data_IF_974740559702
#
_entry.id   IF_974740559702
#
_cell.length_a   1.000
_cell.length_b   1.000
_cell.length_c   1.000
_cell.angle_alpha   90.00
_cell.angle_beta   90.00
_cell.angle_gamma   90.00
#
_symmetry.space_group_name_H-M   'P 1'
#
loop_
_entity.id
_entity.type
_entity.pdbx_description
1 polymer ?
#
# COMPACT_ATOMS: atom_id res chain seq x y z
N UNK A 1 -0.05 -3.80 -21.42
CA UNK A 1 -1.02 -4.39 -21.91
C UNK A 1 -1.48 -4.32 -23.31
N UNK A 2 -1.75 -4.85 -23.95
CA UNK A 2 -1.97 -5.44 -25.93
C UNK A 2 -3.63 -5.49 -25.46
N UNK A 3 -4.48 -4.76 -26.01
CA UNK A 3 -5.60 -5.00 -25.56
C UNK A 3 -6.38 -5.65 -27.27
N UNK A 4 -7.48 -6.37 -27.09
CA UNK A 4 -8.09 -7.19 -28.34
C UNK A 4 -9.22 -6.43 -28.80
N UNK A 5 -8.81 -5.83 -29.95
CA UNK A 5 -9.78 -4.93 -31.04
C UNK A 5 -10.24 -5.98 -32.21
N UNK A 6 -11.25 -5.38 -32.27
CA UNK A 6 -12.03 -5.62 -33.82
C UNK A 6 -10.81 -5.18 -35.09
N UNK A 7 -10.69 -6.01 -35.94
CA UNK A 7 -9.66 -5.45 -36.78
C UNK A 7 -10.15 -4.51 -37.49
N UNK A 8 -9.78 -3.53 -37.85
CA UNK A 8 -9.18 -2.44 -38.88
C UNK A 8 -8.73 -2.36 -40.56
N UNK A 9 -9.49 -2.42 -41.35
CA UNK A 9 -9.14 -2.00 -42.76
C UNK A 9 -8.31 -0.94 -42.62
N UNK A 10 -8.66 0.52 -41.64
CA UNK A 10 -7.80 1.71 -42.31
C UNK A 10 -6.80 2.21 -42.15
N UNK A 11 -5.93 1.01 -41.48
CA UNK A 11 -4.45 1.56 -41.15
C UNK A 11 -3.74 0.02 -42.12
N UNK A 12 -2.67 0.13 -42.17
CA UNK A 12 -1.81 -1.06 -42.24
C UNK A 12 -0.73 -1.17 -41.24
N UNK A 13 -1.03 -2.13 -40.33
CA UNK A 13 -0.20 -1.96 -39.16
C UNK A 13 0.73 -3.37 -39.56
N UNK A 14 1.66 -3.79 -39.01
CA UNK A 14 2.41 -4.96 -38.68
C UNK A 14 1.47 -6.09 -38.51
N UNK A 15 1.76 -7.45 -39.26
CA UNK A 15 0.78 -8.27 -39.27
C UNK A 15 1.70 -9.82 -38.68
N UNK A 16 0.99 -10.14 -37.00
CA UNK A 16 1.54 -10.99 -36.26
C UNK A 16 0.20 -12.41 -36.79
N UNK A 17 1.00 -13.97 -36.31
CA UNK A 17 -0.27 -14.82 -36.17
C UNK A 17 -0.13 -15.42 -34.89
N UNK A 18 -1.39 -15.19 -35.02
CA UNK A 18 -1.69 -15.78 -33.46
C UNK A 18 -1.09 -17.38 -33.13
N UNK A 19 -0.22 -17.28 -31.80
CA UNK A 19 0.61 -18.41 -31.54
C UNK A 19 0.78 -17.91 -29.87
N UNK A 20 1.12 -19.29 -29.42
CA UNK A 20 1.48 -19.27 -27.34
C UNK A 20 2.33 -17.74 -27.07
N UNK A 21 3.21 -17.43 -28.03
CA UNK A 21 3.82 -16.58 -28.42
C UNK A 21 3.68 -15.19 -28.72
N UNK A 22 2.04 -15.03 -29.32
CA UNK A 22 1.80 -13.79 -29.66
C UNK A 22 2.30 -12.54 -28.98
N UNK A 23 1.59 -12.23 -27.69
CA UNK A 23 1.83 -11.31 -26.62
C UNK A 23 3.64 -10.76 -26.96
N UNK A 24 4.19 -12.21 -26.17
CA UNK A 24 5.60 -11.82 -25.77
C UNK A 24 6.31 -10.91 -27.94
N UNK A 25 5.76 -11.63 -28.76
CA UNK A 25 6.45 -10.80 -30.33
C UNK A 25 5.82 -9.62 -30.42
N UNK A 26 4.53 -9.42 -29.65
CA UNK A 26 3.95 -7.92 -30.20
C UNK A 26 4.72 -7.03 -29.10
N UNK A 27 4.49 -7.09 -27.65
CA UNK A 27 5.73 -6.49 -26.75
C UNK A 27 6.88 -6.15 -27.24
N UNK A 28 7.73 -7.45 -27.85
CA UNK A 28 9.03 -7.04 -28.49
C UNK A 28 9.40 -5.92 -29.44
N UNK A 29 8.10 -5.56 -30.39
CA UNK A 29 7.99 -4.57 -31.44
C UNK A 29 7.44 -3.47 -30.43
N UNK A 30 6.63 -3.24 -29.70
CA UNK A 30 6.24 -2.40 -28.25
C UNK A 30 7.34 -1.61 -27.84
N UNK A 31 8.75 -2.16 -27.13
CA UNK A 31 9.96 -1.99 -27.09
C UNK A 31 10.59 -1.05 -27.99
N UNK A 32 10.00 -1.38 -29.30
CA UNK A 32 11.14 -0.61 -30.37
C UNK A 32 9.56 0.49 -31.03
N UNK A 33 8.73 0.94 -30.47
CA UNK A 33 8.14 2.05 -30.54
C UNK A 33 6.91 1.72 -31.25
N UNK A 34 6.47 0.42 -31.67
CA UNK A 34 5.17 0.09 -32.37
C UNK A 34 3.80 -0.23 -31.60
N UNK A 35 2.54 0.51 -31.73
CA UNK A 35 1.40 0.48 -30.65
C UNK A 35 0.36 -0.67 -31.10
N UNK A 36 0.39 -0.85 -32.30
CA UNK A 36 -1.01 -1.42 -33.34
C UNK A 36 -0.41 -2.98 -34.25
N UNK A 37 -0.81 -3.71 -33.71
CA UNK A 37 -0.51 -4.89 -34.86
C UNK A 37 -1.93 -5.84 -35.37
N UNK A 38 -1.99 -5.95 -36.42
CA UNK A 38 -3.15 -6.62 -37.26
C UNK A 38 -2.37 -8.21 -36.70
N UNK A 39 -3.48 -9.06 -36.33
CA UNK A 39 -3.73 -10.62 -35.72
C UNK A 39 -4.68 -11.46 -37.09
N UNK A 40 -4.04 -12.21 -37.14
CA UNK A 40 -4.33 -13.78 -38.56
C UNK A 40 -4.49 -14.34 -37.10
N UNK A 41 -5.76 -14.32 -37.43
CA UNK A 41 -6.68 -15.60 -36.21
C UNK A 41 -7.01 -16.84 -37.16
N UNK A 42 -6.50 -17.84 -36.68
CA UNK A 42 -6.73 -19.29 -37.43
C UNK A 42 -8.14 -20.26 -36.38
N UNK A 43 -8.20 -19.01 -35.79
CA UNK A 43 -9.42 -20.02 -34.64
C UNK A 43 -11.01 -19.19 -34.56
N UNK A 44 -11.11 -17.82 -35.58
CA UNK A 44 -11.83 -16.95 -35.64
C UNK A 44 -11.65 -16.17 -36.69
N UNK A 45 -12.23 -14.67 -36.10
CA UNK A 45 -11.83 -13.49 -37.07
C UNK A 45 -10.41 -13.10 -36.91
N UNK A 46 -10.30 -12.47 -37.69
CA UNK A 46 -8.58 -11.42 -37.61
C UNK A 46 -8.88 -10.55 -36.59
N UNK A 47 -7.98 -10.03 -35.93
CA UNK A 47 -8.58 -8.45 -34.92
C UNK A 47 -7.17 -8.15 -34.82
N UNK A 48 -6.97 -7.02 -34.00
CA UNK A 48 -6.18 -5.67 -33.91
C UNK A 48 -5.67 -5.69 -32.43
N UNK A 49 -4.34 -6.03 -32.38
CA UNK A 49 -3.82 -5.74 -30.82
C UNK A 49 -3.06 -4.26 -30.57
N UNK A 50 -4.11 -3.93 -29.64
CA UNK A 50 -3.36 -2.48 -29.19
C UNK A 50 -2.67 -2.15 -27.87
N UNK A 51 -1.61 -1.28 -28.42
CA UNK A 51 -0.48 -1.68 -26.70
C UNK A 51 -1.30 -0.49 -25.77
N UNK A 52 -1.88 -0.26 -24.52
CA UNK A 52 -1.87 0.87 -23.69
C UNK A 52 -0.94 0.65 -22.51
N UNK A 53 -0.58 1.73 -21.95
CA UNK A 53 0.64 1.49 -20.68
C UNK A 53 -0.60 1.52 -19.50
N UNK A 54 -0.06 0.28 -18.88
CA UNK A 54 -0.54 0.67 -17.31
C UNK A 54 -1.03 1.41 -16.32
N UNK A 55 -0.14 2.56 -15.96
CA UNK A 55 -0.56 3.29 -15.47
C UNK A 55 -1.55 3.96 -16.07
N UNK A 56 -1.63 4.88 -17.54
CA UNK A 56 -2.06 5.66 -18.28
C UNK A 56 -3.61 4.87 -18.63
N UNK A 57 -4.11 3.82 -18.31
CA UNK A 57 -4.83 2.99 -18.52
C UNK A 57 -5.46 3.16 -16.78
N UNK A 58 -4.99 3.17 -16.00
CA UNK A 58 -5.30 3.63 -14.45
C UNK A 58 -5.75 4.92 -14.45
N UNK A 59 -5.05 5.22 -14.76
CA UNK A 59 -5.50 7.14 -14.53
C UNK A 59 -6.39 7.88 -15.58
N UNK A 60 -6.81 6.52 -16.83
CA UNK A 60 -7.98 7.07 -17.55
C UNK A 60 -9.45 7.12 -16.67
N UNK A 61 -9.69 6.61 -15.68
CA UNK A 61 -10.51 6.33 -14.86
C UNK A 61 -11.04 6.80 -13.60
N UNK A 62 -12.14 7.36 -13.99
CA UNK A 62 -12.79 8.60 -12.80
C UNK A 62 -12.25 8.22 -11.28
N UNK A 63 -12.51 6.61 -11.06
CA UNK A 63 -12.16 5.94 -9.82
C UNK A 63 -10.86 6.27 -9.48
N UNK A 64 -9.92 6.49 -10.41
CA UNK A 64 -8.52 6.41 -10.28
C UNK A 64 -8.33 7.82 -9.16
N UNK A 65 -7.39 7.94 -8.19
CA UNK A 65 -7.19 8.66 -7.26
C UNK A 65 -6.62 10.01 -7.71
N UNK A 66 -7.12 10.70 -6.67
CA UNK A 66 -6.93 12.40 -7.26
C UNK A 66 -5.29 12.49 -6.14
N UNK A 67 -5.02 12.05 -5.47
CA UNK A 67 -3.90 12.41 -5.11
C UNK A 67 -3.06 12.62 -5.64
N UNK A 68 -2.47 13.71 -5.09
CA UNK A 68 -0.85 13.80 -6.58
C UNK A 68 0.15 12.84 -5.61
N UNK A 69 -0.02 12.04 -4.40
CA UNK A 69 0.66 11.21 -3.55
C UNK A 69 0.78 10.15 -5.59
N UNK A 70 -0.33 9.55 -5.58
CA UNK A 70 -0.40 8.70 -6.38
C UNK A 70 -0.48 8.52 -8.37
N UNK A 71 0.40 10.36 -8.33
CA UNK A 71 -0.09 10.56 -9.62
C UNK A 71 1.74 10.39 -10.00
N UNK A 72 2.77 10.61 -8.88
CA UNK A 72 4.15 11.29 -8.93
C UNK A 72 4.72 9.27 -9.63
N UNK A 73 4.72 8.71 -9.28
CA UNK A 73 5.41 7.74 -9.36
C UNK A 73 4.64 6.76 -10.07
N UNK A 74 4.46 6.13 -11.11
CA UNK A 74 4.05 4.42 -11.81
C UNK A 74 3.63 4.28 -10.49
N UNK A 75 2.08 3.44 -10.24
CA UNK A 75 2.03 2.25 -9.05
C UNK A 75 1.75 0.55 -9.79
N UNK A 76 1.89 1.17 -11.01
CA UNK A 76 1.78 -0.45 -11.80
C UNK A 76 2.65 -0.41 -13.20
N UNK A 77 3.58 -0.88 -13.39
CA UNK A 77 5.09 -0.82 -14.16
C UNK A 77 4.68 -1.79 -15.21
N UNK A 78 4.58 -0.55 -16.68
CA UNK A 78 4.84 -1.52 -17.56
C UNK A 78 5.12 -2.89 -17.70
N UNK A 79 4.18 -4.14 -18.16
CA UNK A 79 5.28 -5.68 -18.11
C UNK A 79 5.28 -5.69 -19.75
N UNK A 80 6.58 -5.02 -20.06
CA UNK A 80 7.04 -5.44 -21.08
C UNK A 80 7.71 -7.08 -21.20
N UNK A 81 8.51 -7.35 -20.71
CA UNK A 81 9.02 -8.89 -20.25
C UNK A 81 8.60 -9.74 -19.33
N UNK A 82 8.15 -10.74 -19.30
CA UNK A 82 7.09 -11.50 -18.29
C UNK A 82 7.34 -13.38 -18.58
N UNK A 83 7.92 -13.94 -17.84
CA UNK A 83 6.98 -15.69 -18.25
C UNK A 83 6.31 -15.69 -17.69
N UNK A 84 5.22 -16.22 -18.10
CA UNK A 84 4.24 -17.56 -17.68
C UNK A 84 4.55 -18.84 -17.39
N UNK A 85 6.06 -19.23 -17.56
CA UNK A 85 6.29 -20.53 -17.62
C UNK A 85 7.11 -20.89 -16.25
N UNK A 86 7.82 -19.43 -15.56
CA UNK A 86 8.22 -19.28 -14.74
C UNK A 86 7.77 -19.56 -13.21
N UNK A 87 7.27 -21.05 -13.19
CA UNK A 87 6.45 -21.10 -11.39
C UNK A 87 7.31 -20.76 -10.27
N UNK A 88 8.56 -20.73 -10.27
CA UNK A 88 8.98 -20.37 -9.27
C UNK A 88 8.88 -18.23 -8.60
N UNK A 89 8.69 -17.94 -9.62
CA UNK A 89 8.19 -16.20 -9.54
C UNK A 89 6.91 -15.78 -9.65
N UNK A 90 6.24 -16.51 -10.18
CA UNK A 90 4.49 -16.41 -9.90
C UNK A 90 3.93 -16.79 -8.83
N UNK A 91 3.38 -15.61 -8.07
CA UNK A 91 3.32 -15.08 -6.98
C UNK A 91 1.69 -15.76 -7.14
N UNK A 92 1.23 -16.74 -6.12
CA UNK A 92 -0.10 -17.77 -6.37
C UNK A 92 -1.21 -17.06 -5.18
N UNK A 93 -0.26 -16.25 -4.23
CA UNK A 93 -1.42 -16.05 -2.91
C UNK A 93 -2.40 -14.68 -3.13
N UNK A 94 -2.61 -14.36 -4.25
CA UNK A 94 -4.15 -13.75 -4.47
C UNK A 94 -5.15 -14.79 -4.60
N UNK A 95 -5.15 -16.15 -4.62
CA UNK A 95 -5.80 -17.06 -4.93
C UNK A 95 -6.33 -17.74 -3.60
N UNK A 96 -5.35 -17.58 -2.33
CA UNK A 96 -5.85 -17.87 -1.24
C UNK A 96 -7.34 -18.17 -1.08
N UNK A 97 -7.85 -19.19 -0.83
CA UNK A 97 -9.40 -19.23 -0.19
C UNK A 97 -10.02 -19.07 -1.65
N UNK A 98 -9.18 -19.11 -3.05
CA UNK A 98 -10.52 -18.16 -4.45
C UNK A 98 -10.50 -20.00 -4.93
N UNK A 99 -11.97 -20.41 -5.51
CA UNK A 99 -12.40 -21.56 -6.25
C UNK A 99 -12.17 -21.31 -7.58
N UNK A 100 -12.41 -20.13 -8.02
CA UNK A 100 -13.19 -19.72 -9.16
C UNK A 100 -12.64 -18.19 -9.79
N UNK A 101 -12.24 -18.29 -10.78
CA UNK A 101 -11.95 -16.76 -11.72
C UNK A 101 -12.89 -16.47 -12.48
N UNK A 102 -13.75 -15.17 -12.61
CA UNK A 102 -14.58 -14.72 -13.78
C UNK A 102 -13.81 -13.62 -13.98
N UNK A 103 -13.41 -13.70 -15.60
CA UNK A 103 -12.90 -12.72 -16.60
C UNK A 103 -13.99 -11.97 -17.53
N UNK A 104 -13.85 -10.28 -17.18
CA UNK A 104 -15.25 -9.77 -18.28
C UNK A 104 -14.69 -9.67 -19.18
N UNK A 105 -13.41 -9.61 -19.81
CA UNK A 105 -13.03 -8.71 -21.12
C UNK A 105 -11.56 -9.85 -21.43
N UNK A 106 -11.10 -10.03 -23.05
CA UNK A 106 -10.16 -10.52 -23.42
C UNK A 106 -9.16 -10.12 -23.92
N UNK A 107 -7.85 -10.15 -23.42
CA UNK A 107 -6.82 -8.85 -23.59
C UNK A 107 -5.30 -9.45 -23.08
N UNK A 108 -4.25 -9.47 -23.23
CA UNK A 108 -2.81 -9.91 -22.89
C UNK A 108 -3.29 -10.24 -21.76
N UNK A 109 -3.42 -9.67 -20.59
CA UNK A 109 -3.27 -9.76 -19.12
C UNK A 109 -4.43 -10.86 -19.08
N UNK A 110 -5.32 -10.88 -19.20
CA UNK A 110 -6.68 -11.69 -18.61
C UNK A 110 -6.27 -13.42 -19.92
N UNK A 111 -5.64 -13.37 -20.67
CA UNK A 111 -5.60 -14.68 -21.49
C UNK A 111 -4.52 -15.50 -20.95
N UNK A 112 -2.87 -14.36 -20.20
CA UNK A 112 -1.89 -15.13 -19.86
C UNK A 112 -2.37 -15.81 -18.60
N UNK A 113 -3.09 -15.24 -17.90
CA UNK A 113 -3.49 -15.41 -16.42
C UNK A 113 -4.49 -16.55 -16.23
N UNK A 114 -5.44 -16.84 -17.59
CA UNK A 114 -5.89 -18.10 -17.68
C UNK A 114 -4.99 -19.16 -18.15
N UNK A 115 -3.64 -19.12 -19.02
CA UNK A 115 -3.01 -20.17 -19.16
C UNK A 115 -1.86 -20.44 -17.90
N UNK A 116 -2.00 -19.31 -16.99
CA UNK A 116 -0.86 -19.56 -15.99
C UNK A 116 -2.31 -20.50 -14.78
N UNK A 117 -3.29 -20.08 -14.60
CA UNK A 117 -4.25 -21.22 -13.48
C UNK A 117 -5.10 -22.21 -14.22
N UNK A 118 -4.92 -22.81 -15.64
CA UNK A 118 -4.88 -23.75 -15.98
C UNK A 118 -4.08 -24.67 -16.13
N UNK A 119 -3.14 -24.22 -15.81
CA UNK A 119 -1.50 -25.02 -16.14
C UNK A 119 -0.98 -25.41 -14.58
N UNK A 120 -1.29 -24.17 -13.70
CA UNK A 120 -0.38 -24.54 -12.22
C UNK A 120 -1.69 -24.56 -10.78
N UNK A 121 -2.91 -24.72 -11.81
CA UNK A 121 -3.97 -24.65 -10.47
C UNK A 121 -5.32 -25.52 -10.61
N UNK A 122 -6.02 -25.95 -10.20
CA UNK A 122 -7.04 -26.53 -9.89
C UNK A 122 -8.67 -25.64 -9.97
N UNK A 123 -8.39 -24.32 -9.99
CA UNK A 123 -9.28 -23.36 -9.88
C UNK A 123 -9.92 -22.91 -11.12
N UNK A 124 -11.65 -22.95 -11.06
CA UNK A 124 -12.11 -23.34 -12.46
C UNK A 124 -12.37 -21.69 -12.85
N UNK A 125 -12.04 -21.86 -14.41
CA UNK A 125 -11.90 -20.46 -15.16
C UNK A 125 -13.13 -20.03 -15.75
N UNK A 126 -13.82 -19.23 -15.46
CA UNK A 126 -14.81 -18.66 -15.66
C UNK A 126 -14.86 -17.24 -16.93
N UNK A 127 -15.67 -17.39 -17.97
CA UNK A 127 -15.82 -15.96 -19.06
C UNK A 127 -16.89 -15.83 -19.61
N UNK A 128 -16.98 -13.99 -19.44
CA UNK A 128 -17.92 -13.55 -20.27
C UNK A 128 -17.54 -13.09 -22.12
N UNK A 129 -16.45 -13.04 -22.09
CA UNK A 129 -16.18 -12.58 -23.29
C UNK A 129 -15.50 -14.26 -24.67
N UNK A 130 -16.47 -14.51 -24.93
CA UNK A 130 -16.24 -15.64 -25.53
C UNK A 130 -14.89 -15.76 -26.63
N UNK A 131 -14.20 -14.62 -27.00
CA UNK A 131 -13.03 -14.71 -27.70
C UNK A 131 -11.78 -15.41 -27.07
N UNK A 132 -12.15 -15.56 -25.66
CA UNK A 132 -11.15 -16.35 -25.03
C UNK A 132 -10.83 -18.03 -25.48
N UNK A 133 -11.88 -17.94 -26.16
CA UNK A 133 -11.24 -19.20 -27.41
C UNK A 133 -10.85 -19.63 -28.46
N UNK A 134 -10.46 -17.85 -28.93
CA UNK A 134 -9.40 -17.83 -30.25
C UNK A 134 -8.09 -18.21 -29.52
N UNK A 135 -8.22 -18.28 -28.27
CA UNK A 135 -6.53 -18.31 -27.74
C UNK A 135 -6.27 -19.92 -27.31
N UNK A 136 -7.34 -20.23 -26.51
CA UNK A 136 -7.73 -21.87 -26.06
C UNK A 136 -9.00 -22.53 -26.43
N UNK A 137 -8.89 -22.76 -27.77
CA UNK A 137 -10.02 -23.19 -28.45
C UNK A 137 -10.27 -24.47 -28.23
N UNK A 138 -9.67 -25.82 -27.68
CA UNK A 138 -9.75 -27.18 -27.22
C UNK A 138 -9.98 -27.22 -25.71
N UNK A 139 -10.23 -26.13 -24.75
CA UNK A 139 -9.80 -26.43 -23.42
C UNK A 139 -11.13 -25.92 -22.93
N UNK A 140 -11.56 -27.33 -22.25
CA UNK A 140 -13.08 -27.52 -21.94
C UNK A 140 -12.89 -27.13 -20.17
N UNK A 141 -11.96 -26.67 -19.67
CA UNK A 141 -12.12 -26.26 -17.81
C UNK A 141 -12.23 -24.45 -18.03
N UNK A 142 -12.32 -24.30 -19.48
CA UNK A 142 -13.12 -23.00 -19.66
C UNK A 142 -14.30 -22.88 -20.17
N UNK A 143 -15.03 -21.79 -19.16
CA UNK A 143 -16.73 -22.01 -18.92
C UNK A 143 -16.85 -20.29 -19.35
N UNK A 144 -17.82 -20.54 -20.51
CA UNK A 144 -18.55 -19.57 -21.10
C UNK A 144 -19.62 -18.71 -20.19
N UNK A 145 -19.74 -17.78 -19.22
CA UNK A 145 -20.78 -17.25 -18.41
C UNK A 145 -20.97 -15.42 -18.51
N UNK A 146 -22.47 -15.36 -19.09
CA UNK A 146 -22.05 -14.10 -18.79
C UNK A 146 -22.29 -13.28 -17.67
N UNK A 147 -22.73 -13.72 -16.61
CA UNK A 147 -22.73 -13.29 -15.06
C UNK A 147 -22.45 -14.12 -13.60
N UNK A 148 -21.90 -13.72 -12.84
CA UNK A 148 -21.51 -14.80 -11.25
C UNK A 148 -22.17 -13.98 -10.59
N UNK A 149 -22.18 -14.90 -9.68
CA UNK A 149 -23.40 -14.29 -8.32
C UNK A 149 -21.84 -14.05 -7.29
N UNK A 150 -22.08 -12.76 -6.68
CA UNK A 150 -20.83 -12.71 -5.88
C UNK A 150 -20.81 -13.23 -4.49
N UNK A 151 -19.54 -14.49 -4.83
CA UNK A 151 -19.32 -14.95 -3.56
C UNK A 151 -17.72 -14.58 -2.77
N UNK A 152 -17.64 -14.69 -1.75
CA UNK A 152 -16.03 -14.88 -1.45
C UNK A 152 -15.46 -15.64 -1.70
N UNK A 153 -15.18 -16.43 -2.80
CA UNK A 153 -14.45 -17.78 -2.86
C UNK A 153 -14.27 -17.38 -4.68
N UNK A 154 -14.86 -16.28 -5.62
CA UNK A 154 -14.78 -16.15 -6.41
C UNK A 154 -14.50 -14.53 -6.99
N UNK A 155 -12.90 -14.90 -7.36
CA UNK A 155 -12.12 -13.85 -7.87
C UNK A 155 -13.00 -12.87 -9.36
N UNK A 156 -13.17 -11.25 -9.49
CA UNK A 156 -14.11 -11.20 -10.38
C UNK A 156 -13.14 -9.89 -10.73
N UNK A 157 -12.90 -10.26 -12.29
CA UNK A 157 -11.66 -9.12 -13.09
C UNK A 157 -12.26 -8.44 -14.07
N UNK A 158 -12.65 -7.16 -13.87
CA UNK A 158 -13.13 -6.50 -13.99
C UNK A 158 -12.45 -5.69 -15.40
N UNK A 159 -12.99 -5.59 -16.48
CA UNK A 159 -12.37 -4.34 -17.72
C UNK A 159 -12.40 -3.13 -17.06
N UNK A 160 -13.25 -2.46 -16.32
CA UNK A 160 -12.51 -1.16 -15.72
C UNK A 160 -12.06 -0.99 -15.05
N UNK A 161 -10.83 0.02 -14.77
CA UNK A 161 -10.34 0.29 -13.34
C UNK A 161 -10.98 0.30 -12.54
N UNK A 162 -10.52 -0.64 -11.33
CA UNK A 162 -11.14 -0.84 -9.79
C UNK A 162 -9.94 -0.68 -8.85
N UNK A 163 -10.41 0.24 -7.76
CA UNK A 163 -9.12 0.37 -6.60
C UNK A 163 -9.27 -0.47 -5.57
N UNK A 164 -9.44 -1.66 -5.97
CA UNK A 164 -9.22 -2.75 -5.23
C UNK A 164 -8.27 -2.91 -4.42
N UNK A 165 -6.79 -2.12 -4.85
CA UNK A 165 -5.76 -1.99 -3.80
C UNK A 165 -6.21 -0.79 -2.40
N UNK A 166 -6.57 0.20 -3.15
CA UNK A 166 -7.12 1.33 -2.27
C UNK A 166 -8.23 0.81 -1.64
N UNK A 167 -9.29 0.55 -1.77
CA UNK A 167 -10.44 -0.01 -1.27
C UNK A 167 -10.49 -1.14 -0.71
N UNK A 168 -9.25 -2.03 -0.48
CA UNK A 168 -8.74 -3.67 0.01
C UNK A 168 -9.91 -4.33 -0.34
N UNK A 169 -11.08 -4.11 -1.60
CA UNK A 169 -11.63 -5.42 -2.47
C UNK A 169 -10.58 -5.98 -3.46
N UNK A 170 -9.89 -7.13 -2.65
CA UNK A 170 -9.53 -7.87 -3.76
C UNK A 170 -9.74 -8.83 -4.00
N UNK A 171 -11.28 -9.31 -3.73
CA UNK A 171 -12.72 -9.81 -4.69
C UNK A 171 -12.74 -9.37 -6.43
N UNK A 172 -12.56 -8.22 -6.09
CA UNK A 172 -13.23 -7.33 -7.37
C UNK A 172 -11.85 -6.42 -7.53
N UNK A 173 -11.15 -6.87 -8.53
CA UNK A 173 -10.12 -6.29 -9.20
C UNK A 173 -10.51 -5.54 -10.81
N UNK A 174 -8.90 -4.98 -11.37
CA UNK A 174 -9.10 -5.21 -12.85
C UNK A 174 -8.05 -6.10 -13.57
N UNK A 175 -7.74 -6.67 -14.38
CA UNK A 175 -7.19 -7.07 -15.37
C UNK A 175 -5.25 -6.64 -14.72
N UNK A 176 -4.80 -5.59 -14.80
CA UNK A 176 -4.13 -4.88 -14.61
C UNK A 176 -3.20 -5.34 -13.37
N UNK A 177 -4.43 -4.87 -12.23
CA UNK A 177 -3.97 -5.29 -10.62
C UNK A 177 -3.67 -6.48 -10.50
N UNK A 178 -4.93 -7.81 -11.16
CA UNK A 178 -4.53 -9.02 -11.48
C UNK A 178 -3.01 -9.94 -11.60
N UNK A 179 -2.99 -8.91 -12.85
CA UNK A 179 -0.90 -9.15 -13.47
C UNK A 179 -0.26 -9.35 -12.48
N UNK A 180 -0.28 -7.45 -12.03
CA UNK A 180 0.74 -6.94 -10.95
C UNK A 180 0.94 -7.95 -10.08
N UNK A 181 -0.28 -8.90 -9.32
CA UNK A 181 -0.13 -9.63 -8.50
C UNK A 181 0.73 -10.92 -8.72
N UNK A 182 0.39 -11.80 -10.14
CA UNK A 182 0.91 -13.03 -10.24
C UNK A 182 2.19 -12.70 -10.77
N UNK A 183 2.86 -11.74 -11.00
CA UNK A 183 3.64 -11.35 -11.86
C UNK A 183 4.71 -10.23 -10.66
N UNK A 184 4.49 -9.84 -9.65
CA UNK A 184 5.32 -9.03 -8.91
C UNK A 184 6.75 -9.68 -8.34
N UNK A 185 7.05 -10.52 -8.48
CA UNK A 185 8.22 -10.88 -8.24
C UNK A 185 9.32 -10.95 -9.22
N UNK A 186 8.87 -11.32 -10.60
CA UNK A 186 9.54 -11.18 -12.08
C UNK A 186 9.63 -9.83 -12.26
N UNK A 187 8.85 -8.67 -11.75
CA UNK A 187 9.08 -7.03 -11.79
C UNK A 187 9.68 -6.92 -10.83
N UNK A 188 10.12 -7.88 -9.75
CA UNK A 188 11.16 -7.27 -8.64
C UNK A 188 12.58 -7.45 -9.44
N UNK A 189 12.85 -8.55 -9.93
CA UNK A 189 14.14 -8.79 -10.27
C UNK A 189 14.00 -10.17 -11.32
N UNK A 190 14.84 -9.62 -12.49
CA UNK A 190 15.82 -11.15 -13.07
C UNK A 190 16.22 -12.05 -12.74
N UNK A 191 17.23 -11.74 -11.86
CA UNK A 191 17.83 -12.66 -11.10
C UNK A 191 16.76 -13.98 -10.62
N UNK A 192 17.83 -15.17 -10.46
CA UNK A 192 17.59 -16.54 -9.94
C UNK A 192 17.18 -16.05 -8.55
N UNK A 193 16.04 -16.47 -7.62
CA UNK A 193 15.93 -15.90 -6.40
C UNK A 193 16.85 -17.04 -5.41
N UNK A 194 17.18 -18.46 -5.97
CA UNK A 194 18.19 -18.35 -5.34
C UNK A 194 19.59 -18.17 -5.12
N UNK A 195 20.08 -16.97 -5.83
CA UNK A 195 21.01 -16.39 -6.12
C UNK A 195 21.31 -14.98 -5.41
N UNK A 196 20.33 -14.51 -4.85
CA UNK A 196 19.75 -13.20 -4.34
C UNK A 196 20.11 -13.57 -2.92
N UNK A 197 20.89 -12.81 -2.23
CA UNK A 197 20.46 -12.70 -0.86
C UNK A 197 20.02 -11.41 -0.02
N UNK A 198 19.99 -10.57 -0.60
CA UNK A 198 19.65 -8.75 -0.38
C UNK A 198 18.02 -8.59 -1.38
N UNK A 199 17.36 -7.95 -0.70
CA UNK A 199 16.39 -7.33 -1.46
C UNK A 199 16.43 -4.98 -0.27
N UNK A 200 17.29 -4.45 -1.35
CA UNK A 200 17.21 -3.55 -0.61
C UNK A 200 16.48 -2.46 -1.27
N UNK A 201 15.25 -1.88 0.12
CA UNK A 201 14.34 -1.02 0.05
C UNK A 201 15.07 0.57 -0.44
N UNK A 202 14.98 1.38 -1.49
CA UNK A 202 14.71 2.51 -1.42
C UNK A 202 13.53 3.36 -0.98
N UNK A 203 13.26 4.24 0.12
CA UNK A 203 12.50 4.92 0.59
C UNK A 203 12.11 6.50 0.21
N UNK A 204 11.25 7.09 -0.81
CA UNK A 204 11.67 8.87 -1.10
C UNK A 204 11.75 9.53 0.68
N UNK A 205 12.00 10.70 0.22
CA UNK A 205 12.85 11.86 1.30
C UNK A 205 11.13 12.20 1.68
N UNK A 206 10.32 12.26 0.84
CA UNK A 206 9.09 12.83 1.46
C UNK A 206 8.20 11.67 2.71
N UNK A 207 8.82 10.20 2.69
CA UNK A 207 8.14 9.66 3.24
C UNK A 207 8.47 9.28 4.90
N UNK A 208 7.15 9.50 5.82
CA UNK A 208 7.38 10.27 7.44
C UNK A 208 7.88 8.36 7.73
N UNK A 209 8.58 8.87 9.53
CA UNK A 209 9.14 7.01 9.63
C UNK A 209 8.20 6.10 9.67
N UNK A 210 6.43 6.47 10.27
CA UNK A 210 5.61 4.98 9.92
C UNK A 210 5.35 4.44 8.15
N UNK A 211 5.73 5.08 7.05
CA UNK A 211 5.83 4.73 6.02
C UNK A 211 7.07 3.75 5.78
N UNK A 212 7.95 4.51 6.16
CA UNK A 212 9.69 3.59 6.30
C UNK A 212 9.42 2.36 7.11
N UNK A 213 8.71 2.55 8.25
CA UNK A 213 8.23 1.14 9.04
C UNK A 213 7.89 -0.02 8.64
N UNK A 214 6.63 0.67 8.15
CA UNK A 214 5.52 -0.17 7.42
C UNK A 214 6.18 -1.23 6.22
N UNK A 215 6.75 -0.44 5.38
CA UNK A 215 7.54 -0.66 3.83
C UNK A 215 8.43 -1.91 4.81
N UNK A 216 9.55 -1.01 5.07
CA UNK A 216 10.18 -2.51 5.90
C UNK A 216 9.75 -3.42 6.41
N UNK A 217 9.04 -3.49 6.97
CA UNK A 217 8.18 -4.63 7.89
C UNK A 217 7.78 -5.56 6.99
N UNK A 218 6.81 -4.67 5.90
CA UNK A 218 5.77 -5.73 5.18
C UNK A 218 6.91 -6.61 3.90
N UNK A 219 7.68 -5.83 3.62
CA UNK A 219 8.92 -5.86 2.49
C UNK A 219 9.48 -7.45 3.29
N UNK A 220 10.10 -6.92 4.28
CA UNK A 220 10.59 -8.57 5.04
C UNK A 220 10.39 -9.16 5.08
N UNK A 221 8.58 -9.28 5.25
CA UNK A 221 7.62 -10.40 5.46
C UNK A 221 7.13 -11.67 4.26
N UNK A 222 6.59 -10.40 3.58
CA UNK A 222 6.58 -10.78 1.60
C UNK A 222 7.97 -11.52 1.44
N UNK A 223 9.20 -11.21 1.31
CA UNK A 223 10.04 -11.54 0.88
C UNK A 223 10.74 -12.82 1.63
N UNK A 224 10.14 -13.11 3.05
CA UNK A 224 10.96 -13.78 3.89
C UNK A 224 10.68 -15.83 3.75
N UNK A 225 9.90 -15.73 2.92
CA UNK A 225 9.73 -17.25 2.35
C UNK A 225 11.00 -17.40 0.82
N UNK A 226 11.52 -16.59 0.60
CA UNK A 226 12.86 -16.73 -0.42
C UNK A 226 14.04 -16.89 0.51
N UNK A 227 14.12 -16.59 1.92
CA UNK A 227 15.17 -16.29 2.68
C UNK A 227 15.72 -15.21 2.64
N UNK A 228 15.43 -13.65 2.24
CA UNK A 228 15.89 -13.00 1.45
C UNK A 228 16.05 -11.90 3.19
N UNK A 229 17.17 -11.45 3.14
CA UNK A 229 17.65 -9.94 4.18
C UNK A 229 17.09 -8.87 3.13
N UNK A 230 15.80 -8.41 3.98
CA UNK A 230 15.47 -6.89 3.42
C UNK A 230 16.77 -5.76 4.19
N UNK A 231 16.55 -4.75 3.59
CA UNK A 231 17.58 -3.95 4.25
C UNK A 231 16.85 -2.52 3.68
N UNK A 232 17.56 -1.03 4.57
CA UNK A 232 16.99 0.20 3.73
C UNK A 232 18.49 0.30 2.84
N UNK A 233 18.41 1.24 1.96
CA UNK A 233 19.78 1.97 1.15
C UNK A 233 20.28 3.00 2.17
N UNK A 234 21.36 3.16 2.63
CA UNK A 234 21.59 4.33 3.37
C UNK A 234 21.84 5.57 2.64
N UNK A 235 20.74 6.44 3.49
CA UNK A 235 21.15 7.97 2.93
C UNK A 235 19.81 8.43 2.25
N UNK A 236 18.80 7.38 1.91
CA UNK A 236 17.58 7.10 1.08
C UNK A 236 16.59 7.40 1.79
N UNK A 237 16.43 7.91 3.06
CA UNK A 237 15.25 8.30 3.86
C UNK A 237 15.61 10.15 4.10
N UNK A 238 14.50 10.50 4.90
CA UNK A 238 14.79 11.83 5.30
C UNK A 238 15.73 11.77 7.02
N UNK A 239 15.24 10.81 7.22
CA UNK A 239 16.07 10.84 8.98
C UNK A 239 17.43 10.25 8.53
N UNK A 240 18.36 10.90 9.11
CA UNK A 240 19.65 10.24 8.64
C UNK A 240 19.81 8.66 9.81
N UNK A 241 20.87 7.80 8.24
CA UNK A 241 21.40 6.49 9.04
C UNK A 241 21.17 6.41 10.53
N UNK A 242 22.25 7.33 11.12
CA UNK A 242 22.47 6.90 12.77
C UNK A 242 21.06 7.43 13.81
N UNK A 243 20.63 7.66 13.23
CA UNK A 243 19.33 7.98 13.88
C UNK A 243 18.07 6.58 13.97
N UNK A 244 18.51 6.29 12.81
CA UNK A 244 17.11 5.07 12.35
C UNK A 244 17.73 3.72 12.87
N UNK A 245 19.04 3.88 12.93
CA UNK A 245 19.56 2.64 13.86
C UNK A 245 19.63 2.97 14.67
N UNK A 246 19.50 3.82 15.57
CA UNK A 246 19.64 4.42 17.42
C UNK A 246 18.04 4.31 17.71
N UNK A 247 17.32 3.62 16.65
CA UNK A 247 16.09 3.51 17.59
C UNK A 247 15.41 2.28 17.17
N UNK A 248 15.49 2.00 16.19
CA UNK A 248 15.21 0.91 15.00
C UNK A 248 16.26 -0.20 15.19
N UNK A 249 15.46 -1.66 14.72
CA UNK A 249 16.48 -2.93 14.44
C UNK A 249 16.24 -2.88 12.90
N UNK A 250 16.06 -1.79 12.30
CA UNK A 250 16.08 -1.87 11.20
C UNK A 250 18.06 -1.98 10.37
N UNK A 251 18.08 -2.85 9.10
CA UNK A 251 19.34 -2.99 9.04
C UNK A 251 19.70 -2.46 7.70
N UNK A 252 21.10 -1.71 7.73
CA UNK A 252 21.31 -0.74 6.29
C UNK A 252 21.75 -1.61 5.29
N UNK A 253 21.86 -1.85 4.19
CA UNK A 253 22.37 -2.20 3.18
C UNK A 253 24.17 -3.06 3.25
N UNK A 254 24.24 -3.76 2.76
CA UNK A 254 26.07 -4.28 3.88
C UNK A 254 26.72 -3.95 2.64
N UNK A 255 28.08 -4.29 2.55
CA UNK A 255 28.94 -3.44 1.02
C UNK A 255 29.13 -4.76 0.38
N UNK A 256 28.90 -6.12 1.12
CA UNK A 256 28.85 -7.21 -0.04
C UNK A 256 27.47 -6.91 -1.37
N UNK A 257 26.90 -6.41 -0.63
CA UNK A 257 25.68 -6.20 -1.92
C UNK A 257 26.15 -5.62 -3.60
N UNK A 258 25.09 -6.15 -4.23
CA UNK A 258 25.78 -5.84 -5.75
C UNK A 258 24.63 -6.61 -6.69
N UNK A 259 24.97 -6.07 -8.05
CA UNK A 259 23.94 -6.19 -8.80
C UNK A 259 23.56 -7.86 -9.39
N UNK A 260 24.15 -8.46 -8.85
CA UNK A 260 24.47 -10.63 -8.97
C UNK A 260 23.42 -10.17 -7.46
N UNK A 261 23.20 -10.10 -6.89
CA UNK A 261 22.65 -10.45 -5.34
C UNK A 261 21.94 -10.07 -4.77
N UNK A 262 21.51 -8.97 -5.45
CA UNK A 262 20.32 -7.58 -4.67
C UNK A 262 19.42 -7.36 -5.23
N UNK A 263 18.21 -7.57 -4.93
CA UNK A 263 17.07 -7.12 -5.32
C UNK A 263 17.02 -5.61 -5.03
N UNK A 264 17.10 -4.31 -5.90
CA UNK A 264 16.70 -2.93 -5.77
C UNK A 264 15.12 -2.76 -5.95
N UNK A 265 14.76 -2.53 -4.73
CA UNK A 265 13.06 -1.74 -4.49
C UNK A 265 13.26 -0.42 -4.67
N UNK A 266 13.40 0.20 -5.66
CA UNK A 266 13.21 1.92 -6.24
C UNK A 266 11.86 2.00 -6.18
N UNK A 267 10.49 1.54 -6.31
CA UNK A 267 9.16 1.76 -6.49
C UNK A 267 8.50 1.03 -5.64
N UNK A 268 8.39 1.10 -3.86
CA UNK A 268 8.04 0.36 -2.92
C UNK A 268 6.50 0.68 -3.35
N UNK A 269 5.79 1.77 -3.69
CA UNK A 269 4.35 1.72 -4.13
C UNK A 269 3.90 0.52 -4.91
N UNK A 270 4.40 0.12 -5.73
CA UNK A 270 4.11 -1.43 -6.73
C UNK A 270 3.96 -2.50 -5.63
N UNK A 271 4.73 -2.62 -4.73
CA UNK A 271 4.87 -4.15 -3.87
C UNK A 271 3.53 -3.64 -2.81
N UNK A 272 3.59 -1.96 -2.38
CA UNK A 272 2.43 -2.24 -1.29
C UNK A 272 0.80 -2.22 -1.47
N UNK A 273 0.50 -2.49 -2.86
CA UNK A 273 -0.27 -2.39 -3.76
C UNK A 273 -1.41 -3.71 -4.14
N UNK A 274 -0.36 -4.34 -3.21
CA UNK A 274 -0.82 -6.32 -3.56
C UNK A 274 -1.56 -6.40 -2.10
N UNK A 275 -2.12 -7.46 -2.70
CA UNK A 275 -3.61 -8.01 -1.19
C UNK A 275 -2.46 -8.45 0.03
N UNK A 276 -1.10 -9.32 -0.33
CA UNK A 276 -0.24 -9.67 0.42
C UNK A 276 0.27 -8.63 1.49
N UNK A 277 0.58 -7.36 0.91
CA UNK A 277 1.25 -6.18 1.74
C UNK A 277 -0.31 -5.13 2.71
N UNK A 278 -0.89 -5.11 1.96
CA UNK A 278 -2.47 -4.68 2.14
C UNK A 278 -2.61 -5.15 3.07
N UNK A 279 -3.23 -6.35 3.63
CA UNK A 279 -4.09 -7.18 4.13
C UNK A 279 -3.33 -8.41 5.57
N UNK A 280 -1.81 -8.11 5.24
CA UNK A 280 -0.91 -8.45 6.27
C UNK A 280 -1.01 -7.85 7.83
N UNK A 281 -2.38 -7.90 8.11
CA UNK A 281 -2.87 -7.15 9.36
C UNK A 281 -1.90 -8.14 10.54
N UNK A 282 -1.83 -9.39 10.64
CA UNK A 282 -1.14 -10.13 11.89
C UNK A 282 -0.06 -10.16 11.77
N UNK A 283 0.81 -9.28 11.29
CA UNK A 283 2.52 -8.75 10.97
C UNK A 283 3.01 -7.46 10.54
N UNK A 284 1.87 -6.34 10.79
CA UNK A 284 2.24 -5.19 11.29
C UNK A 284 3.46 -4.86 12.26
N UNK A 285 4.24 -3.71 12.32
CA UNK A 285 4.97 -3.08 12.68
C UNK A 285 4.93 -3.47 14.44
N UNK A 286 6.03 -4.45 15.15
CA UNK A 286 6.02 -4.67 16.11
C UNK A 286 7.29 -4.21 16.94
N UNK A 287 7.46 -4.29 18.32
CA UNK A 287 8.23 -3.80 19.40
C UNK A 287 9.54 -4.79 18.84
N UNK A 288 9.46 -5.84 18.11
CA UNK A 288 10.99 -6.38 17.70
C UNK A 288 11.58 -5.76 16.58
N UNK A 289 10.86 -4.60 16.04
CA UNK A 289 12.05 -3.64 15.38
C UNK A 289 12.00 -2.36 16.02
N UNK A 290 11.90 -2.47 17.23
CA UNK A 290 12.34 -1.34 18.37
C UNK A 290 13.45 -1.90 18.84
N UNK A 291 14.69 -0.72 18.93
CA UNK A 291 15.70 -1.00 19.82
C UNK A 291 14.96 -0.91 21.28
N UNK A 292 15.80 -2.05 22.33
CA UNK A 292 15.31 -2.04 23.69
C UNK A 292 15.43 -1.05 24.74
N UNK A 293 16.39 0.09 24.58
CA UNK A 293 16.34 0.76 25.25
C UNK A 293 15.73 2.10 24.75
N UNK A 294 15.05 2.14 23.33
CA UNK A 294 13.89 3.07 23.35
C UNK A 294 12.86 2.85 24.15
N UNK A 295 12.57 1.31 24.03
CA UNK A 295 11.27 0.50 24.38
C UNK A 295 11.06 0.89 26.11
N UNK A 296 12.12 1.18 26.85
CA UNK A 296 12.76 1.07 28.47
C UNK A 296 12.09 2.79 28.29
N UNK A 297 12.86 3.60 27.36
CA UNK A 297 12.33 5.31 27.80
C UNK A 297 11.18 5.52 27.43
N UNK A 298 10.37 4.84 26.14
CA UNK A 298 8.74 4.96 26.61
C UNK A 298 8.53 5.02 27.20
N UNK A 299 8.42 3.18 28.43
CA UNK A 299 7.88 2.80 29.52
C UNK A 299 7.94 4.06 30.41
N UNK A 300 9.68 4.39 30.76
CA UNK A 300 9.33 5.74 31.92
C UNK A 300 8.66 6.53 31.63
N UNK A 301 8.82 7.38 30.21
CA UNK A 301 8.19 8.52 30.19
C UNK A 301 6.40 8.49 30.57
N UNK A 302 5.89 7.33 29.56
CA UNK A 302 4.39 7.06 29.80
C UNK A 302 4.29 6.55 31.56
N UNK A 303 5.23 5.98 32.25
CA UNK A 303 4.84 6.12 33.70
C UNK A 303 4.67 7.11 34.34
N UNK A 304 5.61 8.34 34.13
CA UNK A 304 5.68 9.47 34.49
C UNK A 304 4.24 10.40 34.09
N UNK A 305 4.07 10.56 33.09
CA UNK A 305 3.21 11.24 32.29
C UNK A 305 1.41 10.80 32.63
N UNK A 306 1.11 9.26 32.43
CA UNK A 306 -0.10 8.62 32.90
C UNK A 306 0.19 8.67 34.74
N UNK A 307 0.81 8.62 35.76
CA UNK A 307 0.89 8.18 37.00
C UNK A 307 -0.59 7.40 37.48
N UNK A 308 -0.58 6.51 36.69
CA UNK A 308 -1.27 5.04 37.21
C UNK A 308 -2.81 5.38 36.90
N UNK A 309 -2.98 6.75 36.10
CA UNK A 309 -4.44 7.56 35.80
C UNK A 309 -4.99 6.05 34.55
N UNK A 310 -6.01 5.81 34.49
CA UNK A 310 -7.19 5.13 33.64
C UNK A 310 -7.80 6.94 32.39
N UNK A 311 -6.78 6.33 31.46
CA UNK A 311 -6.61 7.43 30.33
C UNK A 311 -7.33 6.82 29.05
N UNK A 312 -7.70 7.50 28.39
CA UNK A 312 -8.41 7.60 26.99
C UNK A 312 -7.56 7.82 26.15
N UNK A 313 -6.79 6.97 25.33
CA UNK A 313 -6.85 7.11 24.14
C UNK A 313 -7.14 7.88 22.41
N UNK A 314 -6.47 9.15 22.03
CA UNK A 314 -7.18 9.68 21.15
C UNK A 314 -5.95 10.10 20.38
N UNK A 315 -6.21 10.08 18.71
CA UNK A 315 -5.22 10.59 17.88
C UNK A 315 -5.65 11.02 16.74
N UNK A 316 -6.40 12.17 16.41
CA UNK A 316 -6.84 12.95 15.89
C UNK A 316 -5.50 13.59 14.58
N UNK A 317 -5.85 13.05 13.45
CA UNK A 317 -4.88 13.78 12.42
C UNK A 317 -5.62 14.82 12.18
N UNK A 318 -4.74 15.90 11.56
CA UNK A 318 -4.84 17.35 10.91
C UNK A 318 -3.75 17.75 9.90
N UNK A 319 -3.89 18.78 10.02
CA UNK A 319 -2.80 18.92 9.30
C UNK A 319 -2.20 19.01 7.65
N UNK A 320 -1.60 18.14 6.93
CA UNK A 320 -1.30 17.80 5.69
C UNK A 320 -2.66 16.63 5.63
N UNK A 321 -3.13 16.06 6.44
CA UNK A 321 -4.33 15.09 5.72
C UNK A 321 -5.50 16.08 5.41
N UNK A 322 -5.49 17.27 6.21
CA UNK A 322 -6.42 18.36 5.89
C UNK A 322 -6.23 18.85 4.40
N UNK A 323 -4.99 19.17 4.40
CA UNK A 323 -4.41 20.29 3.28
C UNK A 323 -4.59 19.49 2.22
N UNK A 324 -4.11 18.02 2.08
CA UNK A 324 -4.37 16.86 1.07
C UNK A 324 -5.44 16.27 0.67
N UNK A 325 -6.67 16.78 1.28
CA UNK A 325 -8.12 16.52 0.77
C UNK A 325 -7.97 15.28 1.27
N UNK A 326 -7.27 14.13 2.14
CA UNK A 326 -7.52 13.04 2.95
C UNK A 326 -8.90 12.44 2.69
N UNK A 327 -9.50 11.32 2.15
CA UNK A 327 -10.76 10.96 1.92
C UNK A 327 -10.92 9.10 2.48
N UNK A 328 -12.22 8.92 2.45
CA UNK A 328 -12.57 7.88 3.08
C UNK A 328 -12.06 7.10 3.91
N UNK A 329 -11.71 5.62 4.86
CA UNK A 329 -11.41 5.16 5.55
C UNK A 329 -10.03 6.15 6.19
N UNK A 330 -9.03 6.91 5.62
CA UNK A 330 -8.43 7.85 6.18
C UNK A 330 -8.61 9.58 6.20
N UNK A 331 -10.06 9.62 5.67
CA UNK A 331 -10.81 10.63 5.94
C UNK A 331 -10.12 11.14 7.85
N UNK A 332 -9.65 12.72 7.57
CA UNK A 332 -9.38 13.51 9.02
C UNK A 332 -10.98 13.75 9.38
N UNK A 333 -10.80 13.81 10.95
CA UNK A 333 -11.82 14.13 11.98
C UNK A 333 -11.89 15.29 12.31
N UNK A 334 -12.89 15.76 12.22
CA UNK A 334 -13.18 17.12 13.05
C UNK A 334 -13.52 17.14 14.12
N UNK A 335 -12.85 18.28 15.03
CA UNK A 335 -12.69 18.10 16.45
C UNK A 335 -14.07 18.16 16.82
N UNK A 336 -15.44 19.23 16.15
CA UNK A 336 -16.54 19.14 16.88
C UNK A 336 -17.19 17.74 16.91
N UNK A 337 -17.60 17.52 15.71
CA UNK A 337 -17.98 15.69 15.25
C UNK A 337 -17.40 15.03 16.17
N UNK A 338 -15.67 14.83 17.09
CA UNK A 338 -15.00 13.72 17.38
C UNK A 338 -15.58 14.56 19.03
N UNK A 339 -15.55 15.49 19.40
CA UNK A 339 -15.61 15.80 21.12
C UNK A 339 -17.05 14.88 21.71
N UNK A 340 -18.11 15.18 20.65
CA UNK A 340 -19.63 14.69 21.97
C UNK A 340 -19.27 12.80 21.87
N UNK A 341 -18.88 12.11 21.42
CA UNK A 341 -18.49 10.81 21.02
C UNK A 341 -17.29 10.88 22.09
N UNK A 342 -16.40 11.16 21.95
CA UNK A 342 -14.82 11.36 23.54
C UNK A 342 -15.50 11.50 24.56
N UNK A 343 -16.77 12.42 24.88
CA UNK A 343 -17.27 12.92 26.48
C UNK A 343 -18.39 11.93 26.44
N UNK A 344 -19.00 10.96 25.53
CA UNK A 344 -19.64 10.24 26.11
C UNK A 344 -18.66 8.97 26.35
N UNK A 345 -17.76 8.17 25.83
CA UNK A 345 -16.64 7.81 26.56
C UNK A 345 -16.31 7.94 27.74
N UNK A 346 -15.56 9.09 28.00
CA UNK A 346 -14.59 9.70 28.96
C UNK A 346 -16.39 9.28 30.33
N UNK A 347 -17.16 10.06 30.10
CA UNK A 347 -18.29 9.96 31.45
C UNK A 347 -19.11 7.76 31.49
N UNK A 348 -19.00 7.85 29.99
CA UNK A 348 -19.91 5.78 30.26
C UNK A 348 -18.30 4.96 31.04
N UNK A 349 -17.14 5.25 30.35
CA UNK A 349 -16.32 4.20 31.13
C UNK A 349 -15.67 4.97 32.18
N UNK A 350 -15.81 5.92 32.54
CA UNK A 350 -14.93 6.70 33.88
C UNK A 350 -13.83 7.23 33.50
N UNK A 351 -12.78 7.52 32.62
CA UNK A 351 -11.52 7.74 32.42
C UNK A 351 -11.56 9.05 32.93
N UNK A 352 -10.01 9.13 33.32
CA UNK A 352 -9.45 10.48 34.13
C UNK A 352 -9.06 11.31 33.36
N UNK A 353 -8.58 11.07 32.36
CA UNK A 353 -8.38 12.19 30.91
C UNK A 353 -8.13 11.56 29.77
N UNK A 354 -7.68 12.56 29.00
CA UNK A 354 -6.79 11.59 27.59
C UNK A 354 -5.34 12.08 27.63
N UNK A 355 -5.11 11.09 26.38
CA UNK A 355 -4.10 11.17 25.96
C UNK A 355 -3.97 11.37 24.59
N UNK A 356 -3.50 12.66 23.96
CA UNK A 356 -4.13 12.95 22.85
C UNK A 356 -2.90 13.30 22.11
N UNK A 357 -2.48 12.17 20.75
CA UNK A 357 -1.72 12.80 19.61
C UNK A 357 -2.56 13.51 18.58
N UNK A 358 -1.90 14.38 17.54
CA UNK A 358 -1.90 15.36 17.18
C UNK A 358 -0.97 15.96 16.79
N UNK A 359 -0.37 16.08 15.49
CA UNK A 359 0.63 17.23 15.36
C UNK A 359 0.20 18.31 14.87
N UNK A 360 -1.26 18.74 15.22
CA UNK A 360 -1.95 19.74 14.65
C UNK A 360 -1.98 20.80 15.95
N UNK A 361 -1.80 22.06 15.70
CA UNK A 361 -1.80 23.23 16.87
C UNK A 361 -3.36 23.47 16.94
N UNK A 362 -4.38 23.18 15.87
CA UNK A 362 -5.42 23.60 16.11
C UNK A 362 -6.68 23.07 16.84
N UNK A 363 -6.08 21.56 15.98
CA UNK A 363 -6.80 20.57 17.03
C UNK A 363 -6.22 20.80 18.09
N UNK A 364 -5.07 20.65 18.92
CA UNK A 364 -4.73 20.61 20.49
C UNK A 364 -5.42 21.41 20.84
N UNK A 365 -5.78 22.97 20.77
CA UNK A 365 -6.39 24.16 21.09
C UNK A 365 -8.21 23.95 21.49
N UNK A 366 -8.70 23.62 20.37
CA UNK A 366 -9.86 23.34 20.31
C UNK A 366 -10.21 22.18 21.64
N UNK A 367 -9.45 20.63 21.78
CA UNK A 367 -9.52 19.67 22.38
C UNK A 367 -8.98 19.95 23.66
N UNK A 368 -7.88 21.00 24.07
CA UNK A 368 -7.92 21.84 25.34
C UNK A 368 -8.78 22.37 26.11
N UNK A 369 -9.48 23.22 24.90
CA UNK A 369 -11.03 24.01 25.34
C UNK A 369 -11.86 23.65 25.77
N UNK A 370 -12.50 22.15 24.81
CA UNK A 370 -13.57 21.13 25.36
C UNK A 370 -13.08 20.41 26.25
N UNK A 371 -12.00 20.06 26.64
CA UNK A 371 -11.75 19.30 27.97
C UNK A 371 -10.28 19.46 28.98
N UNK A 372 -11.16 20.37 29.56
CA UNK A 372 -10.05 22.01 30.53
C UNK A 372 -9.23 20.81 31.45
N UNK A 373 -8.11 20.68 31.95
CA UNK A 373 -6.99 19.72 32.82
C UNK A 373 -7.06 18.08 32.61
N UNK A 374 -7.81 18.13 31.63
CA UNK A 374 -8.23 16.51 31.07
C UNK A 374 -7.32 16.12 30.08
N UNK A 375 -6.53 16.89 28.89
CA UNK A 375 -5.40 16.53 27.65
C UNK A 375 -4.05 16.57 28.94
N UNK A 376 -3.37 15.55 28.24
CA UNK A 376 -2.01 15.32 28.36
C UNK A 376 -1.44 14.70 26.47
N UNK A 377 -0.71 15.50 26.57
CA UNK A 377 -0.10 15.77 25.13
C UNK A 377 1.69 15.88 25.36
N UNK A 378 2.40 14.86 24.69
CA UNK A 378 4.02 15.10 24.59
C UNK A 378 4.74 16.48 24.16
N UNK A 379 5.24 17.22 24.49
CA UNK A 379 5.77 18.18 24.05
C UNK A 379 6.47 18.04 22.83
N UNK A 380 5.64 18.54 21.39
CA UNK A 380 6.33 18.61 20.56
C UNK A 380 5.73 19.68 19.47
N UNK A 381 6.98 20.06 18.76
CA UNK A 381 6.09 21.13 17.49
C UNK A 381 5.02 20.59 16.45
N UNK A 382 4.04 21.30 16.55
CA UNK A 382 3.17 21.60 16.20
C UNK A 382 2.50 22.51 14.98
N UNK A 383 2.09 21.99 14.15
CA UNK A 383 1.43 23.29 12.94
C UNK A 383 0.42 23.32 12.94
N UNK A 384 0.02 24.79 12.10
CA UNK A 384 -1.87 25.00 11.70
C UNK A 384 -2.09 24.43 11.04
N UNK A 385 -2.93 25.00 10.08
CA UNK A 385 -3.53 24.98 8.47
C UNK A 385 -2.94 26.13 7.69
N UNK A 386 -2.43 27.25 8.67
CA UNK A 386 -2.33 28.44 7.77
C UNK A 386 -0.41 28.16 7.84
N UNK A 387 0.08 27.58 8.33
CA UNK A 387 1.36 27.53 7.83
C UNK A 387 1.45 26.94 6.97
N UNK A 388 0.79 25.80 6.24
CA UNK A 388 0.72 25.06 5.07
C UNK A 388 0.36 26.42 3.99
N UNK A 389 -0.85 26.65 4.16
CA UNK A 389 -1.23 27.90 3.40
C UNK A 389 -0.63 29.23 3.26
N UNK A 390 0.73 29.52 4.11
CA UNK A 390 1.29 30.61 3.76
C UNK A 390 2.90 30.01 3.17
N UNK A 391 3.08 28.71 3.17
CA UNK A 391 3.92 28.17 2.88
C UNK A 391 4.25 28.04 1.46
N UNK A 392 2.88 27.41 1.16
CA UNK A 392 2.54 27.06 -0.25
C UNK A 392 2.23 25.16 -0.12
N UNK A 393 2.29 24.65 0.73
CA UNK A 393 3.28 23.27 1.03
C UNK A 393 1.77 22.83 1.43
N UNK A 394 1.80 21.25 0.95
CA UNK A 394 0.71 20.28 1.40
C UNK A 394 1.31 19.11 2.29
N UNK A 395 2.81 18.63 2.72
CA UNK A 395 3.28 17.77 3.72
C UNK A 395 4.25 18.36 4.35
N UNK A 396 4.08 17.77 5.74
CA UNK A 396 5.06 18.45 6.91
C UNK A 396 6.43 18.57 6.55
N UNK A 397 6.51 17.42 5.56
CA UNK A 397 8.21 16.97 5.13
C UNK A 397 8.79 18.16 4.41
N UNK A 398 7.52 19.01 3.68
CA UNK A 398 7.59 20.50 3.35
C UNK A 398 8.43 21.02 4.02
N UNK A 399 7.32 21.51 4.82
CA UNK A 399 7.11 22.92 5.61
C UNK A 399 8.47 22.43 6.85
N UNK A 400 8.90 21.65 7.32
CA UNK A 400 10.05 21.03 7.82
C UNK A 400 11.21 21.76 7.13
N UNK A 401 11.64 21.61 5.92
CA UNK A 401 12.79 21.49 4.66
C UNK A 401 12.65 22.59 4.74
N UNK A 402 11.57 23.65 4.67
CA UNK A 402 11.54 25.20 4.84
C UNK A 402 12.08 25.46 5.80
N UNK A 403 11.83 25.31 7.27
CA UNK A 403 11.76 25.57 8.06
C UNK A 403 13.53 25.79 9.32
N UNK A 404 13.72 24.09 8.78
CA UNK A 404 15.19 23.79 9.42
C UNK A 404 15.88 23.77 8.18
N UNK A 405 17.70 23.33 8.82
CA UNK A 405 18.40 23.24 7.13
C UNK A 405 19.80 22.34 8.21
N UNK A 406 21.09 21.58 7.87
CA UNK A 406 21.58 21.20 7.81
C UNK A 406 21.77 20.71 9.30
N UNK A 407 22.57 21.06 9.97
CA UNK A 407 22.64 19.65 11.60
C UNK A 407 21.16 20.35 12.15
N UNK A 408 20.52 21.58 12.45
CA UNK A 408 19.84 21.76 12.99
C UNK A 408 18.05 20.88 12.39
N UNK A 409 18.33 20.57 11.43
CA UNK A 409 17.14 19.75 10.81
C UNK A 409 17.11 18.34 11.29
N UNK A 410 18.68 17.57 11.06
CA UNK A 410 18.82 16.96 11.74
C UNK A 410 18.31 16.26 12.92
N UNK A 411 18.79 17.28 14.37
CA UNK A 411 18.04 17.16 15.07
C UNK A 411 16.88 17.58 15.46
N UNK A 412 16.12 18.25 15.12
CA UNK A 412 14.63 18.31 14.67
C UNK A 412 14.06 17.33 14.75
N UNK A 413 14.03 16.79 13.37
CA UNK A 413 13.94 15.13 12.47
C UNK A 413 13.85 14.37 13.73
N UNK A 414 15.37 13.93 14.62
CA UNK A 414 15.72 12.93 15.85
C UNK A 414 14.14 13.45 17.03
N UNK A 415 14.18 14.95 17.72
CA UNK A 415 13.00 14.90 18.27
C UNK A 415 11.87 14.80 17.92
N UNK A 416 11.37 15.17 16.65
CA UNK A 416 9.56 14.73 16.18
C UNK A 416 9.67 13.26 16.08
N UNK A 417 10.55 12.66 15.92
CA UNK A 417 10.75 11.31 15.73
C UNK A 417 10.37 10.55 17.31
N UNK A 418 11.56 11.10 17.91
CA UNK A 418 11.05 10.39 19.49
C UNK A 418 9.83 10.59 20.08
N UNK A 419 9.34 11.96 20.11
CA UNK A 419 8.23 12.37 20.74
C UNK A 419 6.60 11.82 19.83
N UNK A 420 6.85 11.92 18.54
CA UNK A 420 5.60 11.07 17.44
C UNK A 420 5.56 9.48 18.53
N UNK A 421 7.19 8.61 18.69
CA UNK A 421 6.81 7.16 19.59
C UNK A 421 6.30 7.22 21.03
N UNK A 422 6.67 8.65 22.21
CA UNK A 422 6.44 8.57 23.07
C UNK A 422 4.61 8.81 23.28
N UNK A 423 4.14 9.39 22.02
CA UNK A 423 2.80 9.99 21.96
C UNK A 423 1.90 8.67 21.37
N UNK A 424 2.64 7.31 20.54
CA UNK A 424 2.25 5.96 20.35
C UNK A 424 2.15 5.49 21.26
N UNK A 425 3.22 5.00 22.11
CA UNK A 425 3.36 4.21 23.09
C UNK A 425 2.42 4.20 24.43
N UNK A 426 2.21 5.67 24.90
CA UNK A 426 1.04 6.65 25.44
C UNK A 426 -0.27 5.75 25.52
N UNK A 427 -0.66 5.86 23.95
CA UNK A 427 -1.70 5.86 23.23
C UNK A 427 -2.05 4.28 23.67
N UNK A 428 -1.07 3.58 23.07
CA UNK A 428 -0.79 2.25 23.45
C UNK A 428 -0.82 1.51 24.51
N UNK A 429 -0.64 2.46 25.86
CA UNK A 429 -1.28 1.96 27.46
C UNK A 429 -2.33 2.05 27.56
N UNK A 430 -3.24 3.01 26.98
CA UNK A 430 -4.63 2.96 27.07
C UNK A 430 -5.70 1.93 26.68
N UNK A 431 -6.57 1.96 28.02
CA UNK A 431 -7.23 0.63 27.66
C UNK A 431 -8.53 1.10 26.88
N UNK A 432 -8.92 1.80 25.78
CA UNK A 432 -9.61 2.29 24.69
C UNK A 432 -8.82 3.61 23.60
N UNK A 433 -9.35 3.04 22.73
CA UNK A 433 -8.73 3.87 21.49
C UNK A 433 -9.66 4.41 20.49
N UNK A 434 -9.53 5.52 20.35
CA UNK A 434 -10.20 6.75 18.60
C UNK A 434 -9.19 7.29 18.37
N UNK A 435 -9.97 7.01 17.38
CA UNK A 435 -8.61 7.60 15.79
C UNK A 435 -9.38 8.48 14.88
N UNK A 436 -8.99 9.31 14.21
CA UNK A 436 -9.38 9.68 13.09
C UNK A 436 -10.08 9.05 11.80
N UNK A 437 -8.68 8.54 10.98
CA UNK A 437 -9.07 7.39 10.35
C UNK A 437 -7.52 6.64 9.98
N UNK A 438 -7.48 5.85 9.09
CA UNK A 438 -6.56 4.65 8.65
C UNK A 438 -5.41 5.57 8.50
N UNK A 439 -4.00 5.53 9.32
CA UNK A 439 -2.89 6.46 9.02
C UNK A 439 -1.84 5.69 10.07
N UNK A 440 -0.83 5.81 9.44
CA UNK A 440 0.36 4.90 10.16
C UNK A 440 0.72 5.04 11.50
N UNK A 441 0.42 6.28 11.95
CA UNK A 441 -0.04 6.18 13.69
C UNK A 441 -1.03 5.53 14.47
N UNK A 442 -1.95 5.50 13.70
CA UNK A 442 -3.24 4.24 14.24
C UNK A 442 -2.52 2.89 14.28
N UNK A 443 -1.96 2.26 13.18
CA UNK A 443 -0.97 1.00 12.77
C UNK A 443 -0.36 0.80 14.02
N UNK A 444 0.25 1.75 14.32
CA UNK A 444 1.89 1.69 15.08
C UNK A 444 0.99 1.45 16.63
N UNK A 445 0.03 2.20 17.08
CA UNK A 445 -0.91 2.26 17.88
C UNK A 445 -1.32 1.28 18.61
N UNK A 446 -2.04 0.38 17.88
CA UNK A 446 -2.51 -0.82 17.97
C UNK A 446 -1.81 -1.71 17.50
N UNK A 447 -0.46 -1.76 17.07
CA UNK A 447 0.34 -2.71 17.37
C UNK A 447 1.75 -2.85 18.28
N UNK A 448 2.02 -1.76 18.96
CA UNK A 448 2.55 -1.77 20.10
C UNK A 448 1.33 -1.95 21.53
N UNK A 449 0.16 -1.85 21.00
CA UNK A 449 -0.95 -2.23 22.18
C UNK A 449 -1.05 -3.65 22.25
N UNK A 450 -0.47 -4.69 20.76
CA UNK A 450 -0.97 -5.87 20.90
C UNK A 450 -2.04 -6.27 21.16
N UNK A 451 -3.37 -5.94 20.95
CA UNK A 451 -4.30 -6.48 20.76
C UNK A 451 -4.96 -6.60 21.99
N UNK A 452 -4.59 -5.13 22.67
CA UNK A 452 -5.24 -5.18 24.25
C UNK A 452 -5.90 -4.35 24.35
N UNK A 453 -6.71 -3.64 23.32
CA UNK A 453 -7.46 -2.47 23.63
C UNK A 453 -9.06 -3.32 23.65
N UNK A 454 -9.58 -2.62 24.68
CA UNK A 454 -10.88 -2.97 24.88
C UNK A 454 -12.06 -2.39 24.29
N UNK A 455 -11.83 -1.77 23.91
CA UNK A 455 -12.71 -0.99 22.40
C UNK A 455 -11.84 -0.33 21.62
N UNK A 456 -12.19 -0.12 20.49
CA UNK A 456 -11.57 1.25 19.56
C UNK A 456 -12.90 1.91 18.95
N UNK A 457 -12.32 3.12 18.09
CA UNK A 457 -13.51 4.30 17.67
C UNK A 457 -13.00 4.54 16.37
N UNK A 458 -13.53 4.24 15.28
CA UNK A 458 -13.13 5.15 13.75
C UNK A 458 -14.56 5.90 13.96
N UNK A 459 -13.36 7.46 13.29
CA UNK A 459 -14.53 8.88 13.21
C UNK A 459 -14.73 8.38 11.96
N UNK A 460 -13.99 8.32 10.83
CA UNK A 460 -14.04 8.26 9.73
C UNK A 460 -15.02 7.53 9.07
N UNK A 461 -15.14 6.00 9.92
CA UNK A 461 -16.51 4.85 10.03
C UNK A 461 -17.43 4.87 10.18
N UNK A 462 -17.81 5.93 11.65
CA UNK A 462 -18.54 6.55 12.25
C UNK A 462 -19.21 5.24 13.12
N UNK A 463 -18.00 4.23 13.53
CA UNK A 463 -18.73 3.20 14.22
C UNK A 463 -17.07 2.58 15.32
N UNK A 464 -17.61 1.80 16.33
CA UNK A 464 -16.71 1.10 17.15
C UNK A 464 -16.10 -0.44 16.34
N UNK A 465 -14.85 -0.47 16.20
CA UNK A 465 -14.24 -1.51 14.95
C UNK A 465 -14.06 -2.68 16.44
N UNK A 466 -14.20 -3.94 15.69
CA UNK A 466 -14.03 -4.95 16.26
C UNK A 466 -12.72 -4.91 15.98
N UNK A 467 -11.62 -5.93 16.31
CA UNK A 467 -10.33 -6.41 16.20
C UNK A 467 -10.35 -7.89 15.65
#
# INVERSE_FOLDING_TARGET
MLLVRDYSTQHNYRTLDISENLFHKALSCVLKGETHFHVKNKNGPSFDLEYVNNQKWCESFPEYPYSPLFRREPLYPPYYMYDEKDKDKICFDILDGIERIWFEEVNEYTVVITGIVLRYTDIAVLWNDKRIKWFYPKEEKIQITYEVQGDEKTLRVHRAFKPSAFDCDFLNMDQVVLFHHFFVYQWLTDLPLNKVKYAEILVAKSEGIGSILTCYTRTRNFLSRFGLEVTLQAGSSRYPDHVIEKYFAIKMTPEDSNEDNTIYITNYYGILFTKMLRLAHEREFGLELMNPGFIDEMKEYSDVIMKGKRMLGVLLRGSDYITSEMSGTSAPAAVESAVPKIREWMDQYGYDGIILATEDADILSKMKAAFPGKIRVVSQVRYSITDFERENVITISELDSIKYSGTDYDVFLEDSLVNYFYALYMISMCESFMYSGESGGMAMAKALNGGKYKKMYSFAEGKEVDE
#
